data_IF_997631603757
#
_entry.id   IF_997631603757
#
_cell.length_a   1.000
_cell.length_b   1.000
_cell.length_c   1.000
_cell.angle_alpha   90.00
_cell.angle_beta   90.00
_cell.angle_gamma   90.00
#
_symmetry.space_group_name_H-M   'P 1'
#
loop_
_entity.id
_entity.type
_entity.pdbx_description
1 polymer ?
2 non-polymer ?
3 non-polymer ?
4 non-polymer ?
5 water ?
#
# COMPACT_ATOMS: atom_id res chain seq x y z
N UNK A 7 -14.78 -15.73 -14.70
CA UNK A 7 -13.51 -16.52 -14.56
C UNK A 7 -12.29 -15.62 -14.66
N UNK A 8 -12.34 -14.49 -13.95
CA UNK A 8 -11.29 -13.48 -14.02
C UNK A 8 -9.91 -14.00 -13.62
N UNK A 9 -9.85 -14.77 -12.52
CA UNK A 9 -8.57 -15.34 -12.09
C UNK A 9 -7.97 -16.21 -13.17
N UNK A 10 -8.71 -17.22 -13.60
CA UNK A 10 -8.24 -18.11 -14.64
C UNK A 10 -7.80 -17.36 -15.89
N UNK A 11 -8.58 -16.38 -16.30
CA UNK A 11 -8.32 -15.65 -17.54
C UNK A 11 -7.12 -14.69 -17.44
N UNK A 12 -7.02 -13.97 -16.33
CA UNK A 12 -6.08 -12.85 -16.26
C UNK A 12 -4.88 -13.06 -15.33
N UNK A 13 -4.95 -14.07 -14.45
CA UNK A 13 -3.80 -14.37 -13.62
C UNK A 13 -2.53 -14.66 -14.47
N UNK A 14 -2.66 -15.41 -15.58
CA UNK A 14 -1.45 -15.64 -16.37
C UNK A 14 -0.77 -14.39 -16.93
N UNK A 15 -1.54 -13.32 -17.12
CA UNK A 15 -0.97 -12.10 -17.69
C UNK A 15 -0.47 -11.14 -16.62
N UNK A 16 -1.28 -10.93 -15.59
CA UNK A 16 -0.99 -9.90 -14.59
C UNK A 16 -0.53 -10.42 -13.22
N UNK A 17 -0.71 -11.71 -12.98
CA UNK A 17 -0.29 -12.30 -11.72
C UNK A 17 1.20 -12.53 -11.64
N UNK A 18 1.74 -12.45 -10.43
CA UNK A 18 3.15 -12.70 -10.18
C UNK A 18 3.22 -13.74 -9.07
N UNK A 19 3.88 -14.87 -9.35
CA UNK A 19 3.97 -15.95 -8.37
C UNK A 19 4.97 -15.61 -7.28
N UNK A 20 4.75 -16.16 -6.10
CA UNK A 20 5.74 -16.05 -5.04
C UNK A 20 7.01 -16.75 -5.47
N UNK A 21 8.14 -16.17 -5.09
CA UNK A 21 9.45 -16.69 -5.44
C UNK A 21 10.39 -16.50 -4.27
N UNK A 22 11.38 -17.38 -4.17
CA UNK A 22 12.43 -17.23 -3.17
C UNK A 22 13.40 -16.11 -3.55
N UNK A 23 13.26 -15.60 -4.77
CA UNK A 23 14.19 -14.63 -5.34
C UNK A 23 13.58 -13.24 -5.52
N UNK A 24 14.45 -12.24 -5.57
CA UNK A 24 14.04 -10.85 -5.74
C UNK A 24 13.45 -10.61 -7.11
N UNK A 25 12.41 -9.77 -7.15
CA UNK A 25 11.85 -9.33 -8.42
C UNK A 25 12.83 -8.39 -9.12
N UNK A 26 12.81 -8.46 -10.45
CA UNK A 26 13.54 -7.54 -11.31
C UNK A 26 12.45 -6.68 -11.94
N UNK A 27 12.29 -5.44 -11.45
CA UNK A 27 11.17 -4.61 -11.89
C UNK A 27 11.21 -4.26 -13.40
N UNK A 28 12.38 -3.86 -13.93
CA UNK A 28 12.49 -3.69 -15.39
C UNK A 28 12.06 -4.92 -16.20
N UNK A 29 12.43 -6.11 -15.75
CA UNK A 29 12.00 -7.33 -16.44
C UNK A 29 10.50 -7.55 -16.32
N UNK A 30 9.97 -7.28 -15.13
CA UNK A 30 8.54 -7.49 -14.87
C UNK A 30 7.67 -6.52 -15.67
N UNK A 31 8.07 -5.26 -15.66
CA UNK A 31 7.25 -4.19 -16.21
C UNK A 31 7.66 -3.75 -17.61
N UNK A 32 8.78 -4.28 -18.10
CA UNK A 32 9.26 -4.01 -19.46
C UNK A 32 9.86 -2.63 -19.66
N UNK A 33 10.17 -1.96 -18.57
CA UNK A 33 10.69 -0.59 -18.62
C UNK A 33 11.26 -0.20 -17.26
N UNK A 34 11.95 0.93 -17.23
CA UNK A 34 12.35 1.55 -15.97
C UNK A 34 11.38 2.68 -15.66
N UNK A 35 10.59 2.49 -14.60
CA UNK A 35 9.59 3.48 -14.19
C UNK A 35 9.38 3.36 -12.67
N UNK A 36 8.86 4.42 -12.03
CA UNK A 36 8.59 4.33 -10.59
C UNK A 36 7.61 3.20 -10.29
N UNK A 37 7.80 2.53 -9.16
CA UNK A 37 6.94 1.42 -8.75
C UNK A 37 6.26 1.76 -7.43
N UNK A 38 4.94 1.58 -7.41
CA UNK A 38 4.14 1.78 -6.21
C UNK A 38 3.56 0.43 -5.82
N UNK A 39 3.61 0.12 -4.53
CA UNK A 39 3.08 -1.13 -4.02
C UNK A 39 1.86 -0.83 -3.17
N UNK A 40 0.74 -1.51 -3.45
CA UNK A 40 -0.40 -1.47 -2.53
C UNK A 40 -0.55 -2.80 -1.82
N UNK A 41 -0.49 -2.77 -0.49
CA UNK A 41 -0.63 -3.97 0.32
C UNK A 41 -2.07 -4.12 0.76
N UNK A 42 -2.67 -5.29 0.51
CA UNK A 42 -4.06 -5.54 0.90
C UNK A 42 -5.03 -4.69 0.10
N UNK A 43 -4.92 -4.78 -1.22
CA UNK A 43 -5.71 -3.92 -2.11
C UNK A 43 -7.20 -4.24 -2.17
N UNK A 44 -7.60 -5.34 -1.54
CA UNK A 44 -9.01 -5.75 -1.53
C UNK A 44 -9.48 -6.10 -2.93
N UNK A 45 -10.51 -5.41 -3.41
CA UNK A 45 -11.01 -5.64 -4.75
C UNK A 45 -10.26 -4.80 -5.79
N UNK A 46 -9.30 -4.01 -5.33
CA UNK A 46 -8.40 -3.30 -6.22
C UNK A 46 -8.93 -2.04 -6.88
N UNK A 47 -10.02 -1.48 -6.37
CA UNK A 47 -10.59 -0.28 -6.98
C UNK A 47 -9.59 0.89 -6.96
N UNK A 48 -8.96 1.10 -5.81
CA UNK A 48 -7.97 2.17 -5.70
C UNK A 48 -6.80 1.92 -6.62
N UNK A 49 -6.34 0.67 -6.66
CA UNK A 49 -5.14 0.33 -7.40
C UNK A 49 -5.37 0.50 -8.90
N UNK A 50 -6.52 0.03 -9.37
CA UNK A 50 -6.87 0.19 -10.78
C UNK A 50 -7.00 1.67 -11.12
N UNK A 51 -7.66 2.43 -10.26
CA UNK A 51 -7.83 3.89 -10.51
C UNK A 51 -6.48 4.56 -10.58
N UNK A 52 -5.60 4.19 -9.66
CA UNK A 52 -4.30 4.80 -9.64
C UNK A 52 -3.46 4.44 -10.86
N UNK A 53 -3.46 3.17 -11.27
CA UNK A 53 -2.73 2.73 -12.45
C UNK A 53 -3.28 3.37 -13.73
N UNK A 54 -4.61 3.52 -13.78
CA UNK A 54 -5.27 4.11 -14.93
C UNK A 54 -4.84 5.56 -15.10
N UNK A 55 -4.73 6.27 -13.97
CA UNK A 55 -4.39 7.70 -13.98
C UNK A 55 -2.89 7.95 -14.21
N UNK A 56 -2.07 6.92 -14.00
CA UNK A 56 -0.62 7.07 -14.08
C UNK A 56 0.01 6.01 -15.00
N UNK A 57 -0.26 6.08 -16.31
CA UNK A 57 0.27 5.08 -17.24
C UNK A 57 1.80 5.09 -17.30
N UNK A 58 2.42 6.19 -16.87
CA UNK A 58 3.89 6.34 -16.87
C UNK A 58 4.57 5.66 -15.68
N UNK A 59 3.78 5.19 -14.73
CA UNK A 59 4.30 4.52 -13.55
C UNK A 59 3.81 3.08 -13.50
N UNK A 60 4.47 2.28 -12.68
CA UNK A 60 4.11 0.88 -12.53
C UNK A 60 3.60 0.57 -11.14
N UNK A 61 2.75 -0.45 -11.07
CA UNK A 61 2.01 -0.75 -9.86
C UNK A 61 1.99 -2.22 -9.57
N UNK A 62 2.27 -2.54 -8.30
CA UNK A 62 2.22 -3.91 -7.82
C UNK A 62 1.23 -3.94 -6.67
N UNK A 63 0.33 -4.91 -6.68
CA UNK A 63 -0.60 -5.08 -5.58
C UNK A 63 -0.40 -6.43 -4.94
N UNK A 64 -0.60 -6.50 -3.63
CA UNK A 64 -0.58 -7.79 -2.95
C UNK A 64 -1.88 -7.96 -2.18
N UNK A 65 -2.52 -9.11 -2.32
CA UNK A 65 -3.78 -9.35 -1.61
C UNK A 65 -4.00 -10.84 -1.43
N UNK A 66 -4.12 -11.28 -0.18
CA UNK A 66 -4.29 -12.71 0.13
C UNK A 66 -5.73 -13.21 -0.06
N UNK A 67 -6.68 -12.30 -0.23
CA UNK A 67 -8.07 -12.68 -0.42
C UNK A 67 -8.27 -12.86 -1.92
N UNK A 68 -8.30 -14.11 -2.37
CA UNK A 68 -8.27 -14.36 -3.81
C UNK A 68 -9.48 -13.82 -4.60
N UNK A 69 -10.70 -13.81 -4.00
CA UNK A 69 -11.77 -13.11 -4.73
C UNK A 69 -11.48 -11.62 -5.00
N UNK A 70 -10.75 -10.97 -4.10
CA UNK A 70 -10.35 -9.59 -4.33
C UNK A 70 -9.35 -9.49 -5.47
N UNK A 71 -8.42 -10.44 -5.51
CA UNK A 71 -7.46 -10.53 -6.60
C UNK A 71 -8.18 -10.66 -7.94
N UNK A 72 -9.19 -11.54 -7.99
CA UNK A 72 -9.95 -11.74 -9.21
C UNK A 72 -10.69 -10.49 -9.63
N UNK A 73 -11.33 -9.83 -8.68
CA UNK A 73 -12.04 -8.57 -8.95
C UNK A 73 -11.09 -7.51 -9.50
N UNK A 74 -9.91 -7.43 -8.89
CA UNK A 74 -8.90 -6.46 -9.34
C UNK A 74 -8.45 -6.76 -10.77
N UNK A 75 -8.18 -8.03 -11.05
CA UNK A 75 -7.76 -8.45 -12.39
C UNK A 75 -8.82 -8.15 -13.43
N UNK A 76 -10.08 -8.45 -13.12
CA UNK A 76 -11.18 -8.19 -14.04
C UNK A 76 -11.27 -6.72 -14.37
N UNK A 77 -11.14 -5.88 -13.35
CA UNK A 77 -11.21 -4.44 -13.54
C UNK A 77 -10.00 -3.92 -14.31
N UNK A 78 -8.81 -4.40 -13.95
CA UNK A 78 -7.59 -4.01 -14.65
C UNK A 78 -7.67 -4.36 -16.13
N UNK A 79 -8.20 -5.54 -16.43
CA UNK A 79 -8.35 -5.97 -17.82
C UNK A 79 -9.34 -5.07 -18.54
N UNK A 80 -10.47 -4.81 -17.89
CA UNK A 80 -11.50 -3.94 -18.47
C UNK A 80 -10.96 -2.54 -18.77
N UNK A 81 -10.02 -2.07 -17.95
CA UNK A 81 -9.45 -0.73 -18.13
C UNK A 81 -8.25 -0.72 -19.06
N UNK A 82 -7.86 -1.90 -19.54
CA UNK A 82 -6.76 -2.04 -20.51
C UNK A 82 -5.41 -1.66 -19.94
N UNK A 83 -5.23 -1.91 -18.64
CA UNK A 83 -3.98 -1.57 -17.97
C UNK A 83 -2.85 -2.54 -18.33
N UNK A 84 -1.67 -1.97 -18.61
CA UNK A 84 -0.48 -2.77 -18.85
C UNK A 84 0.54 -2.60 -17.72
N UNK A 85 0.26 -1.68 -16.80
CA UNK A 85 1.22 -1.25 -15.79
C UNK A 85 0.86 -1.74 -14.38
N UNK A 86 0.10 -2.83 -14.32
CA UNK A 86 -0.34 -3.39 -13.06
C UNK A 86 -0.05 -4.87 -12.98
N UNK A 87 0.51 -5.29 -11.85
CA UNK A 87 0.72 -6.70 -11.56
C UNK A 87 0.20 -6.95 -10.16
N UNK A 88 -0.25 -8.17 -9.91
CA UNK A 88 -0.79 -8.52 -8.60
C UNK A 88 -0.24 -9.83 -8.10
N UNK A 89 -0.22 -9.94 -6.78
CA UNK A 89 0.21 -11.15 -6.11
C UNK A 89 -0.84 -11.57 -5.12
N UNK A 90 -0.86 -12.87 -4.87
CA UNK A 90 -1.75 -13.46 -3.89
C UNK A 90 -0.90 -14.27 -2.92
N UNK A 91 -0.33 -13.55 -1.96
CA UNK A 91 0.62 -14.14 -1.02
C UNK A 91 0.79 -13.17 0.13
N UNK A 92 1.16 -13.69 1.29
CA UNK A 92 1.43 -12.87 2.47
C UNK A 92 2.36 -11.72 2.10
N UNK A 93 1.92 -10.49 2.29
CA UNK A 93 2.72 -9.31 1.93
C UNK A 93 4.05 -9.23 2.66
N UNK A 94 4.10 -9.67 3.91
CA UNK A 94 5.34 -9.60 4.66
C UNK A 94 6.41 -10.52 4.04
N UNK A 95 6.00 -11.74 3.66
CA UNK A 95 6.92 -12.65 2.99
C UNK A 95 7.36 -12.07 1.64
N UNK A 96 6.43 -11.43 0.93
CA UNK A 96 6.79 -10.82 -0.36
C UNK A 96 7.81 -9.71 -0.15
N UNK A 97 7.59 -8.86 0.86
CA UNK A 97 8.53 -7.79 1.16
C UNK A 97 9.90 -8.37 1.45
N UNK A 98 9.96 -9.39 2.31
CA UNK A 98 11.24 -9.99 2.70
C UNK A 98 11.97 -10.63 1.53
N UNK A 99 11.22 -11.37 0.70
CA UNK A 99 11.84 -12.25 -0.28
C UNK A 99 11.96 -11.65 -1.67
N UNK A 100 11.04 -10.75 -2.01
CA UNK A 100 10.88 -10.39 -3.41
C UNK A 100 11.01 -8.92 -3.75
N UNK A 101 10.90 -8.05 -2.75
CA UNK A 101 10.95 -6.61 -3.02
C UNK A 101 12.36 -6.10 -2.72
N UNK A 102 13.09 -5.61 -3.75
CA UNK A 102 14.44 -5.13 -3.46
C UNK A 102 14.45 -3.91 -2.54
N UNK A 103 15.48 -3.80 -1.71
CA UNK A 103 15.67 -2.60 -0.90
C UNK A 103 15.70 -1.36 -1.78
N UNK A 104 15.19 -0.25 -1.24
CA UNK A 104 15.30 1.07 -1.86
C UNK A 104 14.65 1.17 -3.24
N UNK A 105 13.68 0.30 -3.53
CA UNK A 105 13.13 0.20 -4.88
C UNK A 105 11.81 0.90 -5.15
N UNK A 106 11.08 1.24 -4.09
CA UNK A 106 9.68 1.69 -4.25
C UNK A 106 9.50 3.18 -4.08
N UNK A 107 8.66 3.76 -4.94
CA UNK A 107 8.27 5.16 -4.83
C UNK A 107 7.27 5.38 -3.70
N UNK A 108 6.39 4.40 -3.51
CA UNK A 108 5.32 4.54 -2.56
C UNK A 108 4.81 3.17 -2.15
N UNK A 109 4.40 3.06 -0.89
CA UNK A 109 3.69 1.90 -0.39
C UNK A 109 2.38 2.40 0.18
N UNK A 110 1.28 1.79 -0.25
CA UNK A 110 -0.05 2.14 0.22
C UNK A 110 -0.61 0.99 1.03
N UNK A 111 -1.26 1.34 2.13
CA UNK A 111 -1.89 0.36 3.00
C UNK A 111 -3.20 0.98 3.48
N UNK A 112 -4.26 0.67 2.73
CA UNK A 112 -5.54 1.32 2.96
C UNK A 112 -6.50 0.39 3.64
N UNK A 113 -7.02 0.84 4.79
CA UNK A 113 -7.95 0.07 5.59
C UNK A 113 -7.46 -1.33 5.92
N UNK A 114 -6.22 -1.41 6.45
CA UNK A 114 -5.77 -2.73 6.90
C UNK A 114 -6.68 -3.21 8.03
N UNK A 115 -6.79 -4.53 8.19
CA UNK A 115 -7.69 -5.12 9.17
C UNK A 115 -7.54 -4.40 10.51
N UNK A 116 -8.62 -3.75 10.99
CA UNK A 116 -8.49 -2.90 12.17
C UNK A 116 -8.44 -3.61 13.50
N UNK A 117 -8.88 -4.88 13.53
CA UNK A 117 -8.83 -5.70 14.74
C UNK A 117 -9.30 -4.90 15.96
N UNK A 118 -10.59 -4.62 15.98
CA UNK A 118 -11.17 -3.75 17.01
C UNK A 118 -10.91 -4.19 18.44
N UNK A 119 -10.93 -5.49 18.70
CA UNK A 119 -10.78 -6.00 20.07
C UNK A 119 -9.35 -5.85 20.55
N UNK A 120 -9.20 -5.40 21.79
CA UNK A 120 -7.88 -5.25 22.40
C UNK A 120 -7.10 -6.56 22.36
N UNK A 121 -7.78 -7.69 22.54
CA UNK A 121 -7.10 -8.99 22.50
C UNK A 121 -6.48 -9.32 21.14
N UNK A 122 -6.88 -8.59 20.11
CA UNK A 122 -6.39 -8.82 18.77
C UNK A 122 -5.39 -7.77 18.31
N UNK A 123 -4.97 -6.91 19.22
CA UNK A 123 -4.17 -5.74 18.82
C UNK A 123 -2.87 -6.09 18.08
N UNK A 124 -2.25 -7.21 18.45
CA UNK A 124 -1.00 -7.63 17.81
C UNK A 124 -1.19 -8.16 16.39
N UNK A 125 -2.43 -8.45 16.02
CA UNK A 125 -2.73 -8.91 14.67
C UNK A 125 -2.69 -7.76 13.67
N UNK A 126 -2.78 -6.53 14.18
CA UNK A 126 -2.71 -5.35 13.33
C UNK A 126 -1.35 -5.30 12.65
N UNK A 127 -1.35 -5.13 11.33
CA UNK A 127 -0.12 -5.26 10.56
C UNK A 127 0.84 -4.11 10.84
N UNK A 128 0.31 -2.93 11.16
CA UNK A 128 1.20 -1.80 11.40
C UNK A 128 1.79 -1.92 12.80
N UNK A 129 3.04 -2.36 12.83
CA UNK A 129 3.84 -2.49 14.03
C UNK A 129 5.24 -2.05 13.61
N UNK A 130 6.11 -1.77 14.58
CA UNK A 130 7.44 -1.27 14.27
C UNK A 130 8.20 -2.13 13.25
N UNK A 131 8.32 -3.45 13.50
CA UNK A 131 9.11 -4.24 12.53
C UNK A 131 8.56 -4.18 11.10
N UNK A 132 7.25 -4.27 10.94
CA UNK A 132 6.64 -4.15 9.62
C UNK A 132 6.91 -2.78 9.00
N UNK A 133 6.75 -1.73 9.81
CA UNK A 133 6.97 -0.38 9.29
C UNK A 133 8.42 -0.16 8.88
N UNK A 134 9.35 -0.76 9.64
CA UNK A 134 10.77 -0.69 9.31
C UNK A 134 11.06 -1.46 8.04
N UNK A 135 10.41 -2.61 7.88
CA UNK A 135 10.59 -3.43 6.69
C UNK A 135 10.10 -2.65 5.47
N UNK A 136 8.93 -2.02 5.59
CA UNK A 136 8.43 -1.18 4.51
C UNK A 136 9.44 -0.07 4.21
N UNK A 137 9.97 0.57 5.26
CA UNK A 137 10.88 1.67 5.03
C UNK A 137 12.08 1.24 4.21
N UNK A 138 12.58 0.04 4.50
CA UNK A 138 13.77 -0.45 3.82
C UNK A 138 13.56 -0.63 2.32
N UNK A 139 12.30 -0.78 1.92
CA UNK A 139 11.93 -0.96 0.51
C UNK A 139 11.62 0.35 -0.22
N UNK A 140 11.44 1.42 0.54
CA UNK A 140 11.22 2.71 -0.07
C UNK A 140 12.53 3.32 -0.54
N UNK A 141 12.50 3.96 -1.69
CA UNK A 141 13.62 4.83 -2.06
C UNK A 141 13.61 6.01 -1.09
N UNK A 142 14.76 6.66 -0.90
CA UNK A 142 14.75 7.91 -0.15
C UNK A 142 13.78 8.85 -0.83
N UNK A 143 12.93 9.50 -0.04
CA UNK A 143 11.92 10.39 -0.59
C UNK A 143 10.63 9.67 -0.91
N UNK A 144 10.67 8.34 -0.90
CA UNK A 144 9.46 7.53 -1.06
C UNK A 144 8.57 7.69 0.14
N UNK A 145 7.30 7.33 -0.02
CA UNK A 145 6.32 7.56 1.02
C UNK A 145 5.55 6.29 1.38
N UNK A 146 5.30 6.12 2.68
CA UNK A 146 4.40 5.09 3.18
C UNK A 146 3.11 5.82 3.55
N UNK A 147 2.04 5.49 2.82
CA UNK A 147 0.73 6.07 3.05
C UNK A 147 -0.22 4.99 3.52
N UNK A 148 -0.75 5.18 4.73
CA UNK A 148 -1.75 4.26 5.26
C UNK A 148 -3.01 5.03 5.59
N UNK A 149 -4.14 4.33 5.62
CA UNK A 149 -5.40 4.96 5.98
C UNK A 149 -6.24 3.99 6.76
N UNK A 150 -7.02 4.53 7.70
CA UNK A 150 -7.93 3.71 8.46
C UNK A 150 -9.16 4.51 8.85
N UNK A 151 -10.27 3.82 9.03
CA UNK A 151 -11.48 4.43 9.53
C UNK A 151 -11.71 4.15 11.01
N UNK A 152 -10.68 3.65 11.69
CA UNK A 152 -10.80 3.30 13.11
C UNK A 152 -9.79 4.12 13.90
N UNK A 153 -10.27 5.11 14.65
CA UNK A 153 -9.38 6.03 15.34
C UNK A 153 -8.35 5.34 16.24
N UNK A 154 -8.76 4.32 17.03
CA UNK A 154 -7.72 3.66 17.84
C UNK A 154 -6.56 3.09 17.00
N UNK A 155 -6.88 2.58 15.82
CA UNK A 155 -5.82 2.12 14.92
C UNK A 155 -5.01 3.29 14.37
N UNK A 156 -5.69 4.38 13.99
CA UNK A 156 -4.98 5.58 13.53
C UNK A 156 -3.96 6.04 14.56
N UNK A 157 -4.37 6.08 15.82
CA UNK A 157 -3.49 6.53 16.90
C UNK A 157 -2.32 5.58 17.07
N UNK A 158 -2.60 4.29 16.95
CA UNK A 158 -1.55 3.29 17.03
C UNK A 158 -0.57 3.44 15.88
N UNK A 159 -1.09 3.60 14.66
CA UNK A 159 -0.24 3.83 13.50
C UNK A 159 0.66 5.05 13.70
N UNK A 160 0.09 6.11 14.25
CA UNK A 160 0.85 7.34 14.48
C UNK A 160 1.97 7.09 15.49
N UNK A 161 1.65 6.33 16.54
CA UNK A 161 2.65 6.04 17.57
C UNK A 161 3.78 5.21 16.98
N UNK A 162 3.42 4.18 16.23
CA UNK A 162 4.42 3.33 15.59
C UNK A 162 5.32 4.17 14.70
N UNK A 163 4.70 4.91 13.78
CA UNK A 163 5.46 5.63 12.76
C UNK A 163 6.31 6.75 13.34
N UNK A 164 5.79 7.43 14.36
CA UNK A 164 6.52 8.52 15.01
C UNK A 164 7.76 8.04 15.75
N UNK A 165 7.79 6.75 16.05
CA UNK A 165 8.90 6.20 16.85
C UNK A 165 10.08 5.75 15.99
N UNK A 166 9.93 5.79 14.67
CA UNK A 166 10.93 5.22 13.77
C UNK A 166 11.78 6.31 13.12
N UNK A 167 13.07 6.29 13.44
CA UNK A 167 14.03 7.17 12.81
C UNK A 167 14.07 6.87 11.32
N UNK A 168 14.04 7.91 10.50
CA UNK A 168 14.05 7.72 9.05
C UNK A 168 12.68 7.88 8.40
N UNK A 169 11.64 7.98 9.23
CA UNK A 169 10.32 8.37 8.73
C UNK A 169 10.03 9.80 9.16
N UNK A 170 9.69 10.64 8.19
CA UNK A 170 9.31 12.02 8.45
C UNK A 170 7.82 12.17 8.21
N UNK A 171 7.10 12.62 9.23
CA UNK A 171 5.66 12.83 9.11
C UNK A 171 5.39 13.97 8.16
N UNK A 172 4.57 13.71 7.14
CA UNK A 172 4.25 14.77 6.18
C UNK A 172 3.08 15.61 6.68
N UNK A 173 2.47 15.18 7.78
CA UNK A 173 1.41 15.99 8.41
C UNK A 173 1.98 17.28 8.96
N UNK A 174 1.32 18.39 8.63
CA UNK A 174 1.75 19.70 9.12
C UNK A 174 1.37 19.91 10.58
N UNK A 175 0.48 19.06 11.08
CA UNK A 175 0.09 19.08 12.48
C UNK A 175 0.67 17.89 13.24
N UNK A 176 1.69 17.27 12.65
CA UNK A 176 2.41 16.17 13.31
C UNK A 176 1.54 14.96 13.60
N UNK A 177 0.42 14.78 12.89
CA UNK A 177 -0.39 13.61 13.04
C UNK A 177 -0.84 13.00 11.72
N UNK A 178 -1.85 13.57 11.13
CA UNK A 178 -2.56 13.03 10.01
C UNK A 178 -2.52 14.03 8.84
N UNK A 179 -2.64 13.48 7.64
CA UNK A 179 -2.57 14.27 6.44
C UNK A 179 -3.90 14.41 5.72
N UNK A 180 -4.04 15.44 4.91
CA UNK A 180 -5.22 15.47 4.06
C UNK A 180 -5.21 14.30 3.09
N UNK A 181 -6.39 13.76 2.79
CA UNK A 181 -6.49 12.68 1.83
C UNK A 181 -5.87 13.14 0.50
N UNK A 182 -4.87 12.40 -0.01
CA UNK A 182 -4.33 12.76 -1.32
C UNK A 182 -5.19 12.18 -2.43
N UNK A 183 -5.00 12.67 -3.66
CA UNK A 183 -5.76 12.20 -4.81
C UNK A 183 -5.58 10.69 -5.05
N UNK A 184 -4.43 10.19 -4.61
CA UNK A 184 -4.04 8.79 -4.78
C UNK A 184 -4.81 7.79 -3.90
N UNK A 185 -5.65 8.28 -3.00
CA UNK A 185 -6.63 7.42 -2.32
C UNK A 185 -8.06 7.91 -2.55
N UNK A 186 -8.89 7.13 -3.27
CA UNK A 186 -10.26 7.57 -3.50
C UNK A 186 -11.09 7.68 -2.21
N UNK A 187 -12.07 8.57 -2.22
CA UNK A 187 -13.01 8.70 -1.11
C UNK A 187 -13.81 7.41 -1.01
N UNK A 188 -14.07 6.97 0.22
CA UNK A 188 -14.79 5.74 0.50
C UNK A 188 -16.14 6.03 1.16
N UNK A 189 -16.93 4.97 1.33
CA UNK A 189 -18.25 5.06 1.96
C UNK A 189 -18.15 5.28 3.48
N UNK A 190 -16.96 5.09 4.03
CA UNK A 190 -16.70 5.25 5.47
C UNK A 190 -16.49 6.73 5.79
N UNK A 191 -16.53 7.54 4.75
CA UNK A 191 -16.15 8.95 4.81
C UNK A 191 -17.31 9.89 4.60
N UNK A 192 -17.40 10.85 5.51
CA UNK A 192 -18.26 12.01 5.35
C UNK A 192 -17.30 13.19 5.22
N UNK A 193 -16.87 13.48 3.99
CA UNK A 193 -15.84 14.51 3.79
C UNK A 193 -16.35 15.87 4.26
N UNK A 194 -15.56 16.48 5.15
CA UNK A 194 -15.91 17.79 5.69
C UNK A 194 -16.86 17.75 6.87
N UNK A 195 -17.26 16.55 7.29
CA UNK A 195 -18.15 16.38 8.44
C UNK A 195 -17.59 17.13 9.65
N UNK A 196 -18.47 17.77 10.43
CA UNK A 196 -18.05 18.55 11.59
C UNK A 196 -17.23 17.76 12.63
N UNK A 197 -17.47 16.45 12.73
CA UNK A 197 -16.74 15.61 13.69
C UNK A 197 -15.52 14.93 13.07
N UNK A 198 -15.23 15.26 11.82
CA UNK A 198 -14.08 14.69 11.12
C UNK A 198 -14.54 13.83 9.97
N UNK A 199 -13.65 13.60 9.01
CA UNK A 199 -14.00 12.89 7.78
C UNK A 199 -14.39 11.44 8.05
N UNK A 200 -13.87 10.86 9.12
CA UNK A 200 -14.13 9.45 9.43
C UNK A 200 -13.05 8.52 8.93
N UNK A 201 -12.09 9.07 8.20
CA UNK A 201 -10.92 8.32 7.76
C UNK A 201 -9.70 9.14 8.09
N UNK A 202 -8.69 8.46 8.63
CA UNK A 202 -7.41 9.04 8.97
C UNK A 202 -6.39 8.56 7.95
N UNK A 203 -5.72 9.52 7.32
CA UNK A 203 -4.62 9.23 6.41
C UNK A 203 -3.34 9.61 7.12
N UNK A 204 -2.35 8.73 7.02
CA UNK A 204 -1.03 9.03 7.54
C UNK A 204 -0.07 8.83 6.39
N UNK A 205 0.83 9.80 6.23
CA UNK A 205 1.85 9.69 5.20
C UNK A 205 3.19 10.08 5.79
N UNK A 206 4.17 9.19 5.65
CA UNK A 206 5.51 9.45 6.13
C UNK A 206 6.49 9.24 4.99
N UNK A 207 7.42 10.18 4.85
CA UNK A 207 8.45 10.10 3.84
C UNK A 207 9.69 9.44 4.42
N UNK A 208 10.34 8.60 3.62
CA UNK A 208 11.64 8.07 4.03
C UNK A 208 12.71 9.13 3.87
N UNK A 209 13.36 9.42 4.99
CA UNK A 209 14.46 10.40 5.02
C UNK A 209 15.68 9.70 5.63
N UNK A 210 16.85 10.32 5.48
CA UNK A 210 18.05 9.71 6.07
C UNK A 210 17.93 9.67 7.58
N UNK A 211 18.48 8.62 8.17
CA UNK A 211 18.51 8.47 9.62
C UNK A 211 19.12 9.71 10.28
N UNK A 212 18.52 10.12 11.39
CA UNK A 212 19.00 11.27 12.16
C UNK A 212 19.99 10.80 13.23
N UNK A 213 19.87 9.54 13.61
CA UNK A 213 20.71 8.95 14.66
C UNK A 213 21.52 7.76 14.13
X LIG B 1 -7.60 17.39 6.96
X LIG B 1 -6.28 17.97 6.76
X LIG B 1 -7.48 15.93 7.03
X LIG B 1 -8.48 17.69 5.84
X LIG B 1 -8.20 17.90 8.19
X LIG C 1 -7.65 -1.79 0.72
X LIG C 1 -8.95 -2.51 0.49
X LIG C 1 -10.12 -1.57 0.68
X LIG C 1 -9.94 -0.47 1.23
X LIG C 1 -11.26 -1.87 0.33
X LIG C 1 -9.09 -3.70 1.42
X LIG C 1 -9.30 -3.35 2.89
X LIG C 1 -9.63 -4.86 3.83
X LIG C 1 -10.36 -4.20 5.36
X LIG C 1 -7.96 -5.35 4.34
X LIG C 1 -7.33 -6.27 3.31
X LIG C 1 -6.02 -6.58 3.70
X LIG C 1 -8.06 -7.60 3.18
X LIG C 1 -8.49 -7.75 1.83
X LIG C 1 -7.04 -8.65 3.57
X LIG C 1 -7.14 -9.85 2.82
X LIG C 1 -5.74 -7.90 3.30
X LIG C 1 -4.59 -8.39 4.04
X LIG C 1 -4.46 -8.55 5.39
X LIG C 1 -3.23 -9.02 5.66
X LIG C 1 -2.55 -9.14 4.49
X LIG C 1 -1.27 -9.58 4.21
X LIG C 1 -0.42 -9.96 5.17
X LIG C 1 -0.87 -9.61 2.89
X LIG C 1 -1.72 -9.21 1.88
X LIG C 1 -3.00 -8.78 2.17
X LIG C 1 -3.40 -8.75 3.46
X LIG D 1 -10.94 11.80 10.58
X LIG D 1 -12.23 11.87 11.16
X LIG D 1 -10.25 13.15 10.73
X LIG D 1 -10.96 14.14 10.02
X LIG D 1 -8.83 13.05 10.18
X LIG D 1 -8.07 14.10 10.73
X LIG E 1 -11.90 -7.50 13.97
X LIG E 1 -12.25 -6.16 14.22
X LIG E 1 -12.49 -8.45 14.99
X LIG E 1 -13.84 -8.73 14.65
X LIG E 1 -12.39 -7.89 16.40
X LIG E 1 -11.02 -7.67 16.75
X LIG F 1 21.47 -0.75 3.57
X LIG F 1 21.15 -1.45 4.76
X LIG F 1 20.19 -0.10 3.08
X LIG F 1 19.54 -0.95 2.16
X LIG F 1 20.44 1.28 2.49
X LIG F 1 19.22 1.98 2.47
#
# INVERSE_FOLDING_TARGET
MGSGQEHALENYWPVMGVEFSEDMLDFPALFGREAPVTLEIGFGMGASLVAMAKDRPEQDFLGIEVHSPGVGACLASAHEEGLSNLRVMCHDAVEVLHKMIPDNSLRMVQLFFPDPWHKARHNKRRIVQVPFAELVKSKLQLGGVFHMATDWEPYAEHMLEVMSSIDGYKNLSESNDYVPRPASRPVTKFEQRGHRLGHGVWDLMFERVKLEHHHHHH
SO4 S O1 O2 O3 O4
SAM N CA C O OXT CB CG SD CE C5' C4' O4' C3' O3' C2' O2' C1' N9 C8 N7 C5 C6 N6 N1 C2 N3 C4
GOL C1 O1 C2 O2 C3 O3
GOL C1 O1 C2 O2 C3 O3
GOL C1 O1 C2 O2 C3 O3
#
